data_IF_666271708446
#
_entry.id   IF_666271708446
#
_cell.length_a   1.000
_cell.length_b   1.000
_cell.length_c   1.000
_cell.angle_alpha   90.00
_cell.angle_beta   90.00
_cell.angle_gamma   90.00
#
_symmetry.space_group_name_H-M   'P 1'
#
loop_
_entity.id
_entity.type
_entity.pdbx_description
1 polymer ?
#
# COMPACT_ATOMS: atom_id res chain seq x y z
N UNK A 1 -2.01 -2.22 -1.88
CA UNK A 1 -2.87 -3.00 -2.41
C UNK A 1 -2.25 -4.29 -2.42
N UNK A 2 -2.63 -5.01 -2.13
CA UNK A 2 -2.42 -6.61 -2.80
C UNK A 2 -2.88 -6.95 -3.77
N UNK A 3 -2.72 -7.08 -5.05
CA UNK A 3 -3.36 -7.49 -6.29
C UNK A 3 -3.95 -9.05 -6.42
N UNK A 4 -4.04 -9.38 -5.49
CA UNK A 4 -4.91 -10.82 -5.55
C UNK A 4 -5.45 -10.52 -4.47
N UNK A 5 -6.01 -9.73 -3.84
CA UNK A 5 -7.31 -8.97 -2.70
C UNK A 5 -8.48 -9.63 -3.44
N UNK A 6 -8.93 -10.48 -2.55
CA UNK A 6 -10.23 -10.92 -3.11
C UNK A 6 -11.26 -9.87 -2.47
N UNK A 7 -11.03 -9.77 -1.50
CA UNK A 7 -11.84 -8.61 -0.78
C UNK A 7 -12.21 -6.93 -1.10
N UNK A 8 -11.05 -6.55 -1.60
CA UNK A 8 -11.47 -5.43 -2.74
C UNK A 8 -11.22 -5.45 -4.02
N UNK A 9 -12.41 -5.40 -4.61
CA UNK A 9 -12.53 -5.37 -6.37
C UNK A 9 -11.52 -4.47 -6.79
N UNK A 10 -11.38 -4.64 -8.04
CA UNK A 10 -10.27 -3.49 -8.78
C UNK A 10 -11.51 -2.01 -9.14
N UNK A 11 -12.71 -2.33 -9.60
CA UNK A 11 -13.69 -1.34 -9.12
C UNK A 11 -13.47 -0.28 -7.96
N UNK A 12 -13.52 -0.59 -6.79
CA UNK A 12 -13.19 0.22 -5.64
C UNK A 12 -11.58 0.86 -6.21
N UNK A 13 -10.33 0.11 -5.86
CA UNK A 13 -9.46 0.62 -6.19
C UNK A 13 -9.65 1.62 -6.93
N UNK A 14 -10.00 1.38 -8.89
CA UNK A 14 -10.22 2.49 -9.59
C UNK A 14 -11.04 3.73 -9.26
N UNK A 15 -11.94 3.70 -8.53
CA UNK A 15 -13.19 4.70 -7.66
C UNK A 15 -12.12 5.80 -6.73
N UNK A 16 -11.41 4.94 -5.82
CA UNK A 16 -10.31 5.37 -5.07
C UNK A 16 -9.00 6.34 -5.78
N UNK A 17 -8.83 6.11 -7.07
CA UNK A 17 -8.06 6.70 -7.78
C UNK A 17 -8.60 7.79 -7.92
N UNK A 18 -9.99 7.92 -8.71
CA UNK A 18 -10.72 8.84 -9.14
C UNK A 18 -11.55 10.04 -7.96
N UNK A 19 -11.52 9.23 -7.24
CA UNK A 19 -11.50 10.44 -5.81
C UNK A 19 -10.40 11.47 -5.13
N UNK A 20 -9.64 10.71 -5.08
CA UNK A 20 -8.09 11.21 -4.85
C UNK A 20 -7.34 12.02 -5.60
N UNK A 21 -7.64 11.67 -7.32
CA UNK A 21 -7.45 13.10 -8.27
C UNK A 21 -8.29 14.26 -8.18
N UNK A 22 -9.58 13.66 -8.16
CA UNK A 22 -10.92 14.92 -8.08
C UNK A 22 -10.46 15.77 -7.14
N UNK A 23 -10.05 15.60 -5.85
CA UNK A 23 -9.74 16.01 -4.51
C UNK A 23 -8.23 17.34 -4.78
N UNK A 24 -7.97 16.77 -6.08
CA UNK A 24 -6.38 17.62 -5.80
C UNK A 24 -5.44 16.70 -5.21
N UNK A 25 -5.77 15.79 -4.57
CA UNK A 25 -4.75 15.66 -3.40
C UNK A 25 -3.42 15.01 -3.80
N UNK A 26 -2.27 15.17 -2.63
CA UNK A 26 -1.21 14.52 -2.93
C UNK A 26 -1.17 13.46 -2.85
N UNK A 27 -0.97 11.96 -3.66
CA UNK A 27 -1.66 10.63 -3.33
C UNK A 27 -0.93 9.41 -3.93
N UNK A 28 -0.33 8.47 -3.40
CA UNK A 28 0.62 7.58 -4.40
C UNK A 28 -1.03 5.79 -3.82
N UNK A 29 -0.71 5.58 -4.70
CA UNK A 29 -0.90 3.61 -4.76
C UNK A 29 -0.05 2.86 -5.45
N UNK A 30 0.41 1.96 -4.69
CA UNK A 30 1.15 0.85 -4.64
C UNK A 30 -0.07 -0.66 -4.27
N UNK A 31 0.46 -1.36 -5.84
CA UNK A 31 0.02 -2.29 -6.12
C UNK A 31 1.09 -3.14 -5.89
N UNK A 32 0.62 -4.03 -4.98
CA UNK A 32 1.68 -5.51 -5.17
C UNK A 32 1.80 -6.98 -5.75
N UNK A 33 1.97 -7.43 -6.50
CA UNK A 33 1.86 -8.34 -7.73
C UNK A 33 2.38 -9.88 -6.46
N UNK A 34 0.84 -10.72 -6.41
CA UNK A 34 1.17 -11.87 -5.97
C UNK A 34 0.48 -11.90 -3.91
N UNK A 35 0.05 -11.13 -3.81
CA UNK A 35 0.12 -10.60 -2.29
C UNK A 35 -1.28 -10.59 -2.08
N UNK A 36 -2.30 -10.90 -1.32
CA UNK A 36 -3.42 -11.26 -1.08
C UNK A 36 -3.78 -10.34 0.40
N UNK A 37 -5.07 -10.42 0.79
CA UNK A 37 -5.68 -9.07 1.90
C UNK A 37 -4.75 -9.85 3.22
N UNK A 38 -4.28 -8.78 4.30
CA UNK A 38 -3.24 -8.89 5.13
C UNK A 38 -2.03 -9.53 5.04
N UNK A 39 -1.26 -9.25 3.87
CA UNK A 39 0.10 -9.32 3.23
C UNK A 39 0.97 -9.29 4.37
N UNK A 40 0.66 -8.06 4.94
CA UNK A 40 1.59 -7.68 5.94
C UNK A 40 1.64 -8.55 7.52
N UNK A 41 0.54 -9.39 7.49
CA UNK A 41 0.43 -10.33 9.34
C UNK A 41 1.10 -11.67 8.90
N UNK A 42 2.06 -11.40 9.21
CA UNK A 42 2.62 -13.16 9.50
C UNK A 42 1.75 -14.35 10.08
N UNK A 43 0.58 -13.50 10.95
CA UNK A 43 -0.27 -14.75 11.85
C UNK A 43 -1.53 -14.13 11.85
N UNK A 44 -1.81 -14.39 10.38
CA UNK A 44 -3.20 -13.79 10.23
C UNK A 44 -4.22 -14.83 10.54
N UNK A 45 -5.67 -14.58 10.12
CA UNK A 45 -7.04 -15.88 10.73
C UNK A 45 -6.65 -16.39 9.41
N UNK A 46 -7.67 -18.00 9.89
CA UNK A 46 -7.02 -18.91 8.56
C UNK A 46 -8.78 -18.65 7.74
N UNK A 47 -8.55 -17.12 6.97
CA UNK A 47 -9.83 -17.04 6.30
C UNK A 47 -8.91 -17.37 4.74
N UNK A 48 -9.90 -17.50 3.59
CA UNK A 48 -9.75 -17.34 1.92
C UNK A 48 -9.28 -16.06 1.85
N UNK A 49 -8.05 -15.88 1.37
CA UNK A 49 -8.08 -14.58 0.17
C UNK A 49 -7.06 -13.78 1.36
N UNK A 50 -6.82 -14.38 2.93
CA UNK A 50 -5.67 -13.66 3.62
C UNK A 50 -4.67 -14.49 3.53
N UNK A 51 -3.81 -13.92 3.36
CA UNK A 51 -2.52 -14.79 3.43
C UNK A 51 -0.98 -13.42 3.69
N UNK A 52 -0.26 -14.02 4.45
CA UNK A 52 1.07 -13.67 4.52
C UNK A 52 2.01 -12.99 3.19
N UNK A 53 2.51 -11.97 2.95
CA UNK A 53 3.41 -12.00 1.91
C UNK A 53 4.67 -11.67 1.96
N UNK A 54 5.67 -12.01 2.52
CA UNK A 54 7.01 -11.51 3.24
C UNK A 54 7.61 -10.79 2.25
N UNK A 55 7.74 -10.55 0.75
CA UNK A 55 8.23 -9.59 -0.23
C UNK A 55 7.52 -8.31 -0.46
N UNK A 56 6.15 -8.65 -0.38
CA UNK A 56 5.32 -7.33 -0.54
C UNK A 56 5.20 -6.66 1.15
N UNK A 57 4.90 -7.33 1.96
CA UNK A 57 5.37 -6.86 3.26
C UNK A 57 6.80 -5.88 3.66
N UNK A 58 7.42 -6.46 3.36
CA UNK A 58 9.37 -5.78 3.12
C UNK A 58 9.12 -4.39 2.10
N UNK A 59 8.56 -4.84 1.12
CA UNK A 59 8.23 -3.77 0.16
C UNK A 59 7.60 -2.71 0.47
N UNK A 60 6.29 -2.89 1.32
CA UNK A 60 5.35 -1.89 1.84
C UNK A 60 6.10 -1.41 3.10
N UNK A 61 6.88 -1.84 3.52
CA UNK A 61 7.21 -0.52 5.01
C UNK A 61 8.36 0.34 4.49
N UNK A 62 9.06 -0.14 3.83
CA UNK A 62 10.02 1.07 2.40
C UNK A 62 9.35 2.05 2.21
N UNK A 63 8.00 2.00 1.52
CA UNK A 63 7.49 2.76 0.77
C UNK A 63 6.40 3.61 2.10
N UNK A 64 6.56 3.16 2.95
CA UNK A 64 5.84 4.21 3.68
C UNK A 64 7.10 4.59 4.80
N UNK A 65 8.39 4.02 4.85
CA UNK A 65 9.45 5.03 4.99
C UNK A 65 9.58 6.16 4.61
N UNK A 66 9.58 5.50 3.30
CA UNK A 66 9.69 6.82 2.24
C UNK A 66 9.32 8.11 2.76
N UNK A 67 8.09 7.36 2.49
CA UNK A 67 6.81 8.66 2.43
C UNK A 67 6.99 9.42 4.03
N UNK A 68 7.88 9.15 5.33
CA UNK A 68 7.89 9.67 5.88
C UNK A 68 8.50 10.45 6.33
N UNK A 69 10.01 9.82 5.25
CA UNK A 69 11.30 10.46 4.98
C UNK A 69 11.22 12.43 4.18
N UNK A 70 10.21 11.68 3.03
CA UNK A 70 9.53 13.06 2.39
C UNK A 70 8.70 14.37 3.14
N UNK A 71 7.85 14.10 4.44
CA UNK A 71 7.04 14.75 4.49
C UNK A 71 7.80 15.10 6.16
N UNK A 72 9.04 14.59 6.75
CA UNK A 72 9.19 14.75 7.64
C UNK A 72 10.40 14.44 7.70
N UNK A 73 11.61 13.69 6.92
CA UNK A 73 12.96 13.94 7.24
C UNK A 73 13.69 15.44 7.20
N UNK A 74 14.92 15.37 7.12
CA UNK A 74 15.93 16.60 7.52
C UNK A 74 15.54 17.57 5.56
N UNK A 75 15.45 18.65 6.30
CA UNK A 75 15.60 19.61 4.48
C UNK A 75 17.61 18.85 4.32
N UNK A 76 17.03 18.05 2.97
CA UNK A 76 18.62 18.29 2.20
C UNK A 76 19.09 19.31 2.19
N UNK A 77 19.96 19.78 2.79
CA UNK A 77 20.45 21.29 2.69
C UNK A 77 19.76 22.69 2.54
N UNK A 78 19.60 23.39 2.94
CA UNK A 78 20.54 25.02 2.82
C UNK A 78 20.73 24.99 4.55
N UNK A 79 22.61 25.45 3.96
CA UNK A 79 23.29 25.76 4.66
C UNK A 79 23.36 27.38 4.09
#
# INVERSE_FOLDING_TARGET
HGALDPHVPMTHVSAFVEEMNRAGADWQLIVYGGAMHGFTHETGPNVPGVAYHAQSDARSAVAMQRFFLELFGPEDGKA
#
